data_IF_435812418224
#
_entry.id   IF_435812418224
#
_cell.length_a   1.000
_cell.length_b   1.000
_cell.length_c   1.000
_cell.angle_alpha   90.00
_cell.angle_beta   90.00
_cell.angle_gamma   90.00
#
_symmetry.space_group_name_H-M   'P 1'
#
loop_
_entity.id
_entity.type
_entity.pdbx_description
1 polymer ?
#
# COMPACT_ATOMS: atom_id res chain seq x y z
N UNK A 1 8.59 -10.41 -33.91
CA UNK A 1 6.82 -10.21 -34.24
C UNK A 1 6.28 -8.84 -33.66
N UNK A 2 5.69 -9.07 -32.51
CA UNK A 2 5.16 -7.69 -31.64
C UNK A 2 5.48 -6.82 -32.19
N UNK A 3 7.26 -6.46 -32.07
CA UNK A 3 7.74 -5.16 -32.70
C UNK A 3 7.73 -4.81 -33.95
N UNK A 4 7.52 -5.91 -34.74
CA UNK A 4 7.57 -5.77 -36.41
C UNK A 4 5.91 -4.94 -36.41
N UNK A 5 5.44 -5.57 -36.00
CA UNK A 5 3.62 -5.34 -35.99
C UNK A 5 3.37 -3.90 -35.67
N UNK A 6 4.31 -3.47 -34.34
CA UNK A 6 4.08 -1.94 -33.73
C UNK A 6 4.74 -1.39 -34.64
N UNK A 7 6.04 -1.53 -35.01
CA UNK A 7 6.43 -0.58 -36.49
C UNK A 7 5.39 -0.33 -37.62
N UNK A 8 5.11 -1.40 -37.51
CA UNK A 8 3.93 -1.55 -39.08
C UNK A 8 2.86 -0.60 -38.93
N UNK A 9 2.14 -0.78 -37.48
CA UNK A 9 1.07 0.26 -37.65
C UNK A 9 1.47 1.49 -37.29
N UNK A 10 2.85 2.33 -36.70
CA UNK A 10 3.23 3.31 -36.46
C UNK A 10 3.64 3.94 -38.13
N UNK A 11 4.11 2.83 -38.43
CA UNK A 11 4.31 3.29 -39.86
C UNK A 11 3.18 3.84 -41.05
N UNK A 12 2.07 2.98 -40.73
CA UNK A 12 0.73 2.95 -41.51
C UNK A 12 0.06 4.69 -41.16
N UNK A 13 0.47 4.54 -39.75
CA UNK A 13 -1.04 5.47 -39.43
C UNK A 13 0.20 7.14 -39.32
N UNK A 14 1.05 6.98 -39.54
CA UNK A 14 2.21 8.24 -40.23
C UNK A 14 2.18 8.37 -41.74
N UNK A 15 1.85 7.18 -42.94
CA UNK A 15 1.83 7.22 -43.82
C UNK A 15 0.87 7.88 -44.66
N UNK A 16 -0.69 7.93 -43.76
CA UNK A 16 -1.34 8.82 -44.06
C UNK A 16 -1.13 10.29 -43.95
N UNK A 17 -0.38 11.33 -43.25
CA UNK A 17 0.40 12.45 -43.32
C UNK A 17 1.25 12.67 -44.71
N UNK A 18 2.03 11.55 -45.20
CA UNK A 18 2.65 12.02 -45.89
C UNK A 18 2.28 11.73 -47.24
N UNK A 19 2.60 12.50 -48.95
CA UNK A 19 1.94 12.42 -50.09
C UNK A 19 3.22 11.21 -50.78
N UNK A 20 4.34 11.10 -50.16
CA UNK A 20 5.20 10.48 -50.79
C UNK A 20 5.81 8.81 -50.30
N UNK A 21 4.92 8.69 -48.85
CA UNK A 21 4.85 7.53 -49.16
C UNK A 21 3.75 6.34 -49.46
N UNK A 22 2.69 7.31 -49.79
CA UNK A 22 1.42 6.95 -50.28
C UNK A 22 1.77 6.30 -51.88
N UNK A 23 2.28 6.84 -52.57
CA UNK A 23 3.00 6.50 -53.90
C UNK A 23 3.71 4.97 -53.53
N UNK A 24 4.16 4.58 -53.34
CA UNK A 24 5.01 3.15 -52.89
C UNK A 24 4.09 2.52 -52.03
N UNK A 25 3.02 2.67 -51.39
CA UNK A 25 2.28 1.69 -51.09
C UNK A 25 0.98 1.05 -52.44
N UNK A 26 0.87 1.93 -52.82
CA UNK A 26 -0.21 2.09 -54.75
C UNK A 26 0.89 1.13 -55.54
N UNK A 27 1.99 0.63 -55.65
CA UNK A 27 2.73 -0.36 -56.21
C UNK A 27 2.96 -1.48 -55.49
N UNK A 28 2.27 -1.64 -54.40
CA UNK A 28 2.53 -3.10 -53.34
C UNK A 28 1.49 -3.87 -54.08
N UNK A 29 1.72 -5.27 -53.76
CA UNK A 29 0.62 -6.04 -53.73
C UNK A 29 -0.53 -6.05 -53.24
N UNK A 30 -1.26 -6.44 -53.89
CA UNK A 30 -2.52 -6.25 -53.11
C UNK A 30 -2.95 -6.74 -51.54
N UNK A 31 -2.50 -7.60 -51.85
CA UNK A 31 -2.46 -8.32 -50.32
C UNK A 31 -2.14 -7.04 -48.87
N UNK A 32 -1.39 -6.69 -49.34
CA UNK A 32 -0.84 -5.60 -48.80
C UNK A 32 -1.60 -4.14 -48.74
N UNK A 33 -2.08 -4.06 -50.03
CA UNK A 33 -2.93 -2.50 -50.15
C UNK A 33 -4.38 -2.55 -49.21
N UNK A 34 -4.65 -4.24 -49.18
CA UNK A 34 -5.93 -4.76 -48.26
C UNK A 34 -5.78 -4.90 -46.61
N UNK A 35 -4.61 -4.85 -46.34
CA UNK A 35 -4.45 -4.62 -44.86
C UNK A 35 -4.33 -3.88 -44.38
N UNK A 36 -5.82 -3.56 -43.64
CA UNK A 36 -6.36 -1.85 -42.77
C UNK A 36 -4.94 -2.32 -41.75
N UNK A 37 -5.42 -0.95 -40.79
CA UNK A 37 -4.67 -0.43 -39.19
C UNK A 37 -5.43 -1.55 -38.52
N UNK A 38 -6.93 -1.26 -38.61
CA UNK A 38 -7.31 -2.74 -37.73
C UNK A 38 -7.26 -4.08 -37.88
N UNK A 39 -6.69 -4.32 -38.97
CA UNK A 39 -6.24 -5.44 -39.30
C UNK A 39 -4.98 -5.86 -38.47
N UNK A 40 -4.45 -5.21 -38.88
CA UNK A 40 -2.72 -5.46 -37.78
C UNK A 40 -2.65 -4.84 -37.08
N UNK A 41 -3.79 -3.94 -36.43
CA UNK A 41 -4.15 -4.49 -34.69
C UNK A 41 -4.69 -5.58 -34.12
N UNK A 42 -5.34 -6.06 -34.72
CA UNK A 42 -6.13 -7.36 -34.53
C UNK A 42 -5.08 -8.70 -34.15
N UNK A 43 -3.93 -8.50 -35.49
CA UNK A 43 -2.98 -9.35 -35.31
C UNK A 43 -2.16 -9.32 -33.88
N UNK A 44 -1.70 -8.03 -34.22
CA UNK A 44 -0.88 -7.41 -32.51
C UNK A 44 -1.68 -7.67 -31.46
N UNK A 45 -2.83 -7.45 -31.20
CA UNK A 45 -3.53 -7.94 -30.12
C UNK A 45 -3.68 -9.28 -29.92
N UNK A 46 -3.29 -10.04 -31.27
CA UNK A 46 -3.76 -12.04 -30.84
C UNK A 46 -1.99 -12.27 -30.79
N UNK A 47 -1.40 -11.77 -31.32
CA UNK A 47 0.23 -12.19 -30.86
C UNK A 47 0.40 -12.09 -29.41
N UNK A 48 0.14 -10.39 -29.02
CA UNK A 48 0.42 -10.51 -27.36
C UNK A 48 -0.15 -11.53 -26.96
N UNK A 49 -1.84 -11.55 -27.14
CA UNK A 49 -2.01 -12.79 -26.33
C UNK A 49 -1.46 -13.94 -26.02
N UNK A 50 -1.52 -14.81 -27.39
CA UNK A 50 -0.63 -15.61 -27.46
C UNK A 50 0.38 -15.99 -26.42
N UNK A 51 1.08 -14.58 -26.89
CA UNK A 51 2.70 -14.46 -26.35
C UNK A 51 2.57 -14.24 -25.00
N UNK A 52 1.28 -14.43 -24.14
CA UNK A 52 0.83 -13.86 -22.98
C UNK A 52 0.51 -15.12 -22.13
N UNK A 53 -0.07 -15.57 -23.24
CA UNK A 53 -0.63 -17.49 -22.66
C UNK A 53 0.49 -18.46 -22.36
N UNK A 54 1.29 -18.25 -23.51
CA UNK A 54 2.84 -19.22 -23.60
C UNK A 54 3.60 -18.66 -22.51
N UNK A 55 3.91 -17.89 -21.88
CA UNK A 55 4.89 -16.45 -21.04
C UNK A 55 4.10 -16.81 -19.58
N UNK A 56 2.99 -17.55 -19.89
CA UNK A 56 2.74 -17.53 -17.86
C UNK A 56 3.57 -18.01 -17.40
N UNK A 57 3.61 -17.27 -16.13
CA UNK A 57 4.71 -18.03 -14.52
C UNK A 57 4.46 -19.18 -14.54
N UNK A 58 3.74 -19.92 -14.63
CA UNK A 58 3.70 -21.00 -14.76
C UNK A 58 4.33 -22.36 -15.69
N UNK A 59 4.17 -21.59 -17.05
CA UNK A 59 4.80 -22.16 -18.23
C UNK A 59 5.92 -21.52 -18.22
N UNK A 60 6.40 -20.78 -17.97
CA UNK A 60 8.19 -20.55 -17.39
C UNK A 60 8.73 -21.40 -16.26
N UNK A 61 7.94 -21.35 -15.19
CA UNK A 61 8.52 -22.16 -14.06
C UNK A 61 8.21 -23.86 -14.70
N UNK A 62 7.94 -23.74 -15.68
CA UNK A 62 8.09 -25.47 -15.87
C UNK A 62 9.03 -25.63 -16.83
N UNK A 63 9.26 -24.82 -17.90
CA UNK A 63 10.63 -24.40 -18.90
C UNK A 63 11.69 -24.44 -17.83
N UNK A 64 11.57 -23.87 -17.36
CA UNK A 64 13.03 -23.65 -16.05
C UNK A 64 13.38 -24.98 -15.24
N UNK A 65 12.37 -25.49 -14.96
CA UNK A 65 12.28 -26.50 -14.49
C UNK A 65 12.95 -28.23 -15.49
N UNK A 66 12.17 -27.74 -16.63
CA UNK A 66 12.80 -28.79 -17.99
C UNK A 66 14.14 -28.40 -18.27
N UNK A 67 14.65 -27.37 -18.65
CA UNK A 67 16.16 -26.58 -18.44
C UNK A 67 17.17 -27.09 -18.06
N UNK A 68 16.87 -26.97 -16.19
CA UNK A 68 17.51 -27.07 -15.48
C UNK A 68 17.31 -27.44 -13.94
N UNK A 69 17.90 -28.29 -13.76
CA UNK A 69 17.39 -29.18 -12.29
C UNK A 69 18.14 -28.55 -11.26
N UNK A 70 18.78 -27.42 -11.10
CA UNK A 70 19.15 -26.18 -10.23
C UNK A 70 17.70 -25.58 -9.68
N UNK A 71 17.33 -25.46 -10.60
CA UNK A 71 16.07 -24.38 -10.32
C UNK A 71 15.49 -24.83 -9.69
N UNK A 72 14.83 -25.95 -9.84
CA UNK A 72 13.99 -26.98 -8.81
C UNK A 72 14.58 -26.88 -7.18
N UNK A 73 15.84 -26.77 -6.88
CA UNK A 73 16.48 -26.78 -5.57
C UNK A 73 16.74 -24.99 -5.02
N UNK A 74 16.54 -24.23 -5.79
CA UNK A 74 16.05 -22.64 -5.34
C UNK A 74 14.71 -22.28 -5.58
N UNK A 75 14.07 -23.28 -6.39
CA UNK A 75 12.33 -22.86 -5.85
C UNK A 75 11.91 -23.50 -4.33
N UNK A 76 12.57 -24.49 -4.03
CA UNK A 76 12.72 -25.66 -2.68
C UNK A 76 12.87 -24.32 -1.61
N UNK A 77 14.19 -23.49 -2.21
CA UNK A 77 14.75 -22.86 -0.95
C UNK A 77 14.06 -21.45 -1.09
N UNK A 78 13.35 -21.16 -1.97
CA UNK A 78 12.31 -19.99 -1.73
C UNK A 78 10.96 -20.07 -1.41
N UNK A 79 10.69 -21.09 -1.61
CA UNK A 79 9.31 -21.92 -1.01
C UNK A 79 9.78 -22.04 0.93
N UNK A 80 10.94 -22.36 0.69
CA UNK A 80 10.99 -22.39 2.42
C UNK A 80 11.46 -21.47 3.19
N UNK A 81 11.32 -20.54 2.71
CA UNK A 81 12.33 -19.34 3.28
C UNK A 81 10.38 -18.56 3.47
N UNK A 82 9.68 -18.39 2.40
CA UNK A 82 8.16 -17.80 2.81
C UNK A 82 7.89 -18.96 3.70
N UNK A 83 8.12 -19.54 3.80
CA UNK A 83 7.03 -20.69 4.74
C UNK A 83 7.71 -20.41 6.33
N UNK A 84 8.84 -20.25 5.91
CA UNK A 84 9.52 -19.88 7.64
C UNK A 84 9.16 -18.85 7.86
N UNK A 85 8.95 -17.61 7.06
CA UNK A 85 8.57 -16.16 7.28
C UNK A 85 6.93 -15.95 7.65
N UNK A 86 5.96 -17.17 6.70
CA UNK A 86 5.00 -17.36 7.26
C UNK A 86 4.43 -17.58 8.76
N UNK A 87 5.11 -18.37 9.18
CA UNK A 87 5.33 -19.18 10.73
C UNK A 87 5.25 -17.73 11.73
N UNK A 88 7.04 -17.25 10.96
CA UNK A 88 7.18 -16.24 12.26
C UNK A 88 6.37 -14.90 12.38
N UNK A 89 5.24 -14.38 11.05
CA UNK A 89 4.55 -13.33 10.97
C UNK A 89 3.21 -13.62 12.00
N UNK A 90 2.71 -15.12 11.97
CA UNK A 90 1.89 -15.82 12.52
C UNK A 90 2.23 -15.39 14.11
N UNK A 91 3.42 -16.02 14.57
CA UNK A 91 4.07 -15.75 16.10
C UNK A 91 4.18 -14.32 16.58
N UNK A 92 4.32 -13.44 15.76
CA UNK A 92 4.78 -12.06 15.66
C UNK A 92 3.29 -11.67 15.92
N UNK A 93 2.14 -11.81 15.05
CA UNK A 93 1.17 -11.39 15.40
C UNK A 93 0.14 -11.97 16.41
N UNK A 94 0.56 -12.98 17.13
CA UNK A 94 0.17 -13.25 18.46
C UNK A 94 0.74 -12.55 19.81
N UNK A 95 1.85 -12.24 19.22
CA UNK A 95 2.87 -11.26 20.58
C UNK A 95 2.01 -10.02 20.43
N UNK A 96 1.58 -9.25 19.11
CA UNK A 96 1.80 -7.83 19.31
C UNK A 96 -0.24 -8.43 20.13
N UNK A 97 -1.22 -9.09 19.85
CA UNK A 97 -2.49 -9.74 20.67
C UNK A 97 -2.01 -9.46 21.47
N UNK A 98 -1.26 -10.06 22.52
CA UNK A 98 -1.26 -10.72 24.19
C UNK A 98 -0.52 -9.13 24.49
N UNK A 99 0.54 -8.58 24.00
CA UNK A 99 0.93 -6.71 24.05
C UNK A 99 -0.22 -5.81 24.05
N UNK A 100 -1.12 -5.84 23.06
CA UNK A 100 -1.90 -5.07 22.94
C UNK A 100 -3.51 -5.12 23.98
N UNK A 101 -3.58 -6.87 24.79
CA UNK A 101 -4.88 -6.94 25.54
C UNK A 101 -3.51 -6.59 26.78
N UNK A 102 -2.42 -6.24 27.32
CA UNK A 102 -1.61 -6.06 28.57
C UNK A 102 -2.20 -4.31 28.50
N UNK A 103 -1.84 -3.87 27.20
CA UNK A 103 -1.43 -2.46 27.00
C UNK A 103 -3.08 -2.02 27.75
N UNK A 104 -3.93 -2.29 27.05
CA UNK A 104 -5.57 -2.13 27.60
C UNK A 104 -6.21 -2.61 28.97
N UNK A 105 -5.33 -3.13 29.15
CA UNK A 105 -5.53 -3.92 31.21
C UNK A 105 -5.10 -2.80 32.16
N UNK A 106 -3.93 -2.34 31.50
CA UNK A 106 -3.14 -1.66 31.91
C UNK A 106 -3.89 0.05 32.10
N UNK A 107 -4.42 0.46 30.60
CA UNK A 107 -5.17 1.94 30.51
C UNK A 107 -6.53 1.82 31.38
N UNK A 108 -7.04 0.14 31.68
CA UNK A 108 -8.30 0.58 32.55
C UNK A 108 -8.15 0.55 33.77
N UNK A 109 -6.74 0.14 34.46
CA UNK A 109 -6.10 0.06 35.52
C UNK A 109 -5.62 1.64 35.93
N UNK A 110 -5.25 2.13 35.30
CA UNK A 110 -4.50 3.59 35.27
C UNK A 110 -5.92 4.85 35.42
N UNK A 111 -7.03 4.16 34.42
CA UNK A 111 -8.60 5.22 34.53
C UNK A 111 -8.60 5.43 35.38
N UNK A 112 -8.88 4.48 36.98
CA UNK A 112 -9.53 5.01 37.97
C UNK A 112 -8.37 6.12 38.81
N UNK A 113 -7.43 5.93 38.56
CA UNK A 113 -5.91 6.32 39.55
C UNK A 113 -5.90 7.80 39.02
N UNK A 114 -6.48 8.45 37.39
CA UNK A 114 -6.41 9.81 36.81
C UNK A 114 -7.68 10.31 37.34
N UNK A 115 -8.59 9.48 37.30
CA UNK A 115 -10.17 10.27 37.74
C UNK A 115 -9.49 10.95 39.35
N UNK A 116 -9.23 9.94 39.97
CA UNK A 116 -8.40 10.54 41.89
C UNK A 116 -7.93 11.79 42.06
N UNK A 117 -6.79 11.56 40.88
CA UNK A 117 -5.97 12.34 41.29
C UNK A 117 -7.24 13.60 40.44
N UNK A 118 -7.34 14.09 39.44
CA UNK A 118 -8.18 14.73 38.83
C UNK A 118 -9.05 15.10 40.28
N UNK A 119 -9.70 14.76 40.51
CA UNK A 119 -10.60 14.76 41.69
C UNK A 119 -10.30 15.71 42.98
N UNK A 120 -8.84 15.20 43.43
CA UNK A 120 -8.27 15.54 44.58
C UNK A 120 -7.34 16.48 44.23
N UNK A 121 -7.10 17.12 42.80
CA UNK A 121 -6.49 18.37 42.50
C UNK A 121 -7.34 19.64 42.24
N UNK A 122 -8.81 18.91 41.95
CA UNK A 122 -9.79 20.38 41.92
C UNK A 122 -10.04 20.36 43.75
N UNK A 123 -10.22 19.67 44.65
CA UNK A 123 -10.22 20.26 46.67
C UNK A 123 -8.84 20.85 46.09
N UNK A 124 -7.74 20.41 46.42
CA UNK A 124 -6.61 21.18 46.74
C UNK A 124 -6.64 22.94 46.06
N UNK A 125 -7.13 23.01 44.75
CA UNK A 125 -7.21 24.18 44.15
C UNK A 125 -8.23 25.36 44.83
N UNK A 126 -9.12 24.22 44.87
CA UNK A 126 -10.60 25.40 45.88
C UNK A 126 -10.00 25.61 47.22
N UNK A 127 -9.14 24.75 47.54
CA UNK A 127 -8.54 25.05 49.43
C UNK A 127 -7.33 26.29 48.96
N UNK A 128 -6.61 26.15 48.13
CA UNK A 128 -5.60 27.50 47.68
C UNK A 128 -6.69 29.00 47.38
N UNK A 129 -7.27 28.76 46.59
CA UNK A 129 -8.23 29.86 46.28
C UNK A 129 -8.80 30.26 47.33
N UNK A 130 -9.70 30.01 48.29
CA UNK A 130 -9.96 30.07 49.93
C UNK A 130 -8.74 30.83 50.77
N UNK A 131 -7.62 30.48 50.51
CA UNK A 131 -6.39 30.58 51.34
C UNK A 131 -5.69 31.97 50.67
N UNK A 132 -5.71 31.98 49.64
CA UNK A 132 -5.66 33.71 49.22
C UNK A 132 -6.55 34.76 49.09
N UNK A 133 -7.37 33.82 48.86
CA UNK A 133 -8.71 34.73 49.39
C UNK A 133 -8.48 35.43 50.53
N UNK A 134 -8.64 35.00 51.57
CA UNK A 134 -8.81 35.35 52.99
C UNK A 134 -7.72 36.38 53.19
N UNK A 135 -6.23 36.22 52.20
CA UNK A 135 -4.80 37.12 52.39
C UNK A 135 -5.24 38.35 51.88
N UNK A 136 -6.07 38.28 51.06
CA UNK A 136 -6.39 39.41 50.20
C UNK A 136 -7.73 39.77 50.47
N UNK A 137 -8.03 40.02 51.36
CA UNK A 137 -9.26 40.64 51.67
C UNK A 137 -10.53 40.32 51.04
N UNK A 138 -10.78 39.13 50.59
CA UNK A 138 -11.57 38.07 50.58
C UNK A 138 -12.06 38.95 48.88
N UNK A 139 -11.18 39.13 48.37
CA UNK A 139 -11.45 39.28 46.50
C UNK A 139 -11.29 37.78 46.00
N UNK A 140 -12.27 37.19 45.15
CA UNK A 140 -12.37 36.26 44.12
C UNK A 140 -11.27 36.07 43.62
N UNK A 141 -10.76 34.75 43.65
CA UNK A 141 -9.04 34.51 42.78
C UNK A 141 -9.70 33.07 42.40
N UNK A 142 -9.24 33.05 41.10
CA UNK A 142 -9.23 32.17 40.31
C UNK A 142 -8.03 31.21 39.66
N UNK A 143 -7.69 30.20 39.72
CA UNK A 143 -6.62 29.90 39.38
C UNK A 143 -6.67 29.02 37.66
N UNK A 144 -6.23 29.83 36.79
CA UNK A 144 -5.81 29.59 35.35
C UNK A 144 -5.26 28.45 35.01
N UNK A 145 -5.56 27.42 34.46
CA UNK A 145 -4.10 26.51 33.88
C UNK A 145 -3.94 25.17 34.19
N UNK A 146 -3.88 24.50 35.56
CA UNK A 146 -3.75 23.67 36.19
C UNK A 146 -4.65 22.65 36.60
N UNK A 147 -5.88 22.90 35.99
CA UNK A 147 -7.10 22.12 35.75
C UNK A 147 -7.38 21.81 34.29
N UNK A 148 -6.83 22.62 33.35
CA UNK A 148 -7.16 22.40 31.92
C UNK A 148 -6.06 21.66 31.28
N UNK A 149 -4.52 21.77 32.19
CA UNK A 149 -3.55 20.50 31.39
C UNK A 149 -4.23 19.17 32.02
N UNK A 150 -4.66 19.28 33.12
CA UNK A 150 -5.03 17.84 33.36
C UNK A 150 -6.01 17.28 32.97
N UNK A 151 -7.25 17.88 32.28
CA UNK A 151 -8.75 17.88 31.37
C UNK A 151 -8.07 16.98 29.84
N UNK A 152 -6.86 17.95 29.88
CA UNK A 152 -6.35 17.48 28.02
C UNK A 152 -5.85 16.01 28.50
N UNK A 153 -5.71 15.81 29.38
CA UNK A 153 -4.36 13.94 29.83
C UNK A 153 -5.82 13.51 29.84
N UNK A 154 -6.90 13.36 30.35
CA UNK A 154 -8.09 12.24 30.08
C UNK A 154 -8.86 12.48 29.17
N UNK A 155 -8.56 13.10 27.63
CA UNK A 155 -9.49 13.21 27.12
C UNK A 155 -8.61 12.47 25.86
N UNK A 156 -7.26 11.85 25.98
CA UNK A 156 -6.65 10.70 25.02
C UNK A 156 -6.77 9.05 25.83
#
# INVERSE_FOLDING_TARGET
LEAFLDQRITEVEFSGSDVLSSNFFQDAPAILQMQSTDSLKQMLNSTKSLSSQLMTTRLKHLFLIKSSPRYVDRLVESLKSKLETAEKMIDCQKAVKLKFQEAVEEEKALDPKVKIIIDKTKILLSEVELDISKRYKNRKVNIMGGLSALQQISVY
#
